data_IF_814396972396
#
_entry.id   IF_814396972396
#
_cell.length_a   1.000
_cell.length_b   1.000
_cell.length_c   1.000
_cell.angle_alpha   90.00
_cell.angle_beta   90.00
_cell.angle_gamma   90.00
#
_symmetry.space_group_name_H-M   'P 1'
#
loop_
_entity.id
_entity.type
_entity.pdbx_description
1 polymer ?
#
# COMPACT_ATOMS: atom_id res chain seq x y z
N UNK A 1 -59.62 40.42 -11.51
CA UNK A 1 -58.54 40.08 -12.31
C UNK A 1 -56.92 40.77 -11.03
N UNK A 2 -56.77 39.07 -10.87
CA UNK A 2 -54.60 38.78 -10.43
C UNK A 2 -55.25 37.77 -10.49
N UNK A 3 -54.50 37.08 -11.26
CA UNK A 3 -53.17 35.77 -11.22
C UNK A 3 -52.46 35.55 -11.15
N UNK A 4 -52.54 34.72 -9.58
CA UNK A 4 -51.41 33.98 -8.98
C UNK A 4 -51.07 33.34 -9.47
N UNK A 5 -49.86 33.37 -10.42
CA UNK A 5 -49.05 32.17 -10.84
C UNK A 5 -47.59 31.51 -10.09
N UNK A 6 -48.65 30.47 -9.28
CA UNK A 6 -47.70 29.99 -8.85
C UNK A 6 -46.18 29.22 -9.30
N UNK A 7 -45.19 29.34 -8.84
CA UNK A 7 -44.11 28.80 -9.75
C UNK A 7 -43.91 27.06 -9.77
N UNK A 8 -43.27 26.38 -10.16
CA UNK A 8 -43.19 24.69 -9.85
C UNK A 8 -42.32 24.46 -8.90
N UNK A 9 -42.86 24.12 -8.51
CA UNK A 9 -41.64 23.13 -7.23
C UNK A 9 -41.47 21.93 -7.98
N UNK A 10 -40.06 22.18 -8.24
CA UNK A 10 -38.76 21.36 -8.49
C UNK A 10 -39.07 20.20 -7.18
N UNK A 11 -39.83 19.23 -7.52
CA UNK A 11 -39.82 18.12 -6.64
C UNK A 11 -38.48 17.64 -6.67
N UNK A 12 -37.16 17.65 -5.92
CA UNK A 12 -35.74 17.11 -5.83
C UNK A 12 -36.15 16.32 -4.93
N UNK A 13 -36.31 15.11 -5.58
CA UNK A 13 -36.35 13.76 -4.64
C UNK A 13 -35.09 13.33 -4.28
N UNK A 14 -34.79 13.83 -2.47
CA UNK A 14 -33.25 13.34 -1.79
C UNK A 14 -33.54 11.90 -1.84
N UNK A 15 -32.79 11.08 -2.37
CA UNK A 15 -32.12 9.68 -1.78
C UNK A 15 -31.05 9.25 -0.71
N UNK A 16 -31.95 9.06 0.57
CA UNK A 16 -30.99 9.06 1.92
C UNK A 16 -30.33 7.25 1.98
N UNK A 17 -28.98 6.92 2.13
CA UNK A 17 -28.63 5.69 1.47
C UNK A 17 -27.51 5.45 2.74
N UNK A 18 -26.99 4.82 2.87
CA UNK A 18 -25.97 4.43 3.86
C UNK A 18 -24.58 4.28 2.99
N UNK A 19 -23.63 4.62 3.20
CA UNK A 19 -22.16 4.66 2.31
C UNK A 19 -22.10 3.35 1.82
N UNK A 20 -22.17 2.27 2.91
CA UNK A 20 -21.70 0.90 3.07
C UNK A 20 -23.12 0.34 1.38
N UNK A 21 -23.92 0.97 1.37
CA UNK A 21 -24.92 0.40 0.40
C UNK A 21 -24.44 0.64 -1.26
N UNK A 22 -23.67 1.79 -1.13
CA UNK A 22 -22.46 1.93 -2.52
C UNK A 22 -21.82 -0.14 -3.23
N UNK A 23 -21.64 -0.54 -2.06
CA UNK A 23 -20.87 -1.75 -2.29
C UNK A 23 -21.46 -2.96 -2.29
N UNK A 24 -22.57 -3.03 -2.09
CA UNK A 24 -23.39 -4.20 -2.11
C UNK A 24 -23.70 -4.83 -3.66
N UNK A 25 -23.64 -6.05 -3.66
CA UNK A 25 -23.97 -6.60 -5.31
C UNK A 25 -25.08 -5.77 -5.81
N UNK A 26 -26.12 -4.66 -5.27
CA UNK A 26 -26.77 -4.54 -5.94
C UNK A 26 -27.32 -3.01 -5.76
N UNK A 27 -25.91 -2.46 -5.20
CA UNK A 27 -25.64 -0.89 -5.29
C UNK A 27 -26.80 -0.01 -4.43
N UNK A 28 -26.93 1.37 -4.94
CA UNK A 28 -27.93 2.40 -5.12
C UNK A 28 -28.68 2.41 -6.15
N UNK A 29 -29.78 2.46 -6.11
CA UNK A 29 -30.92 2.68 -7.08
C UNK A 29 -31.02 3.93 -7.50
N UNK A 30 -30.46 4.70 -8.38
CA UNK A 30 -30.72 6.22 -8.77
C UNK A 30 -31.65 6.25 -10.23
N UNK A 31 -32.63 6.73 -10.11
CA UNK A 31 -33.62 6.59 -10.92
C UNK A 31 -34.02 8.32 -11.86
N UNK A 32 -33.45 8.29 -12.46
CA UNK A 32 -32.86 9.69 -13.25
C UNK A 32 -32.30 11.05 -12.99
N UNK A 33 -32.12 12.26 -13.62
CA UNK A 33 -31.74 13.32 -13.54
C UNK A 33 -33.00 14.17 -12.66
N UNK A 34 -32.30 14.02 -11.84
CA UNK A 34 -32.50 15.49 -11.32
C UNK A 34 -32.06 14.95 -9.54
N UNK A 35 -32.15 13.91 -9.19
CA UNK A 35 -32.70 13.26 -8.05
C UNK A 35 -30.69 13.54 -6.98
N UNK A 36 -30.98 13.76 -5.44
CA UNK A 36 -29.92 14.22 -5.47
C UNK A 36 -29.69 12.79 -4.08
N UNK A 37 -28.45 12.85 -4.16
CA UNK A 37 -27.69 11.59 -3.32
C UNK A 37 -27.06 11.67 -1.68
N UNK A 38 -27.68 11.81 -0.91
CA UNK A 38 -26.86 12.05 0.40
C UNK A 38 -26.76 10.69 0.99
N UNK A 39 -25.19 10.61 1.10
CA UNK A 39 -24.86 9.30 1.58
C UNK A 39 -24.57 9.68 3.30
N UNK A 40 -25.16 8.73 3.94
CA UNK A 40 -25.02 8.63 5.49
C UNK A 40 -24.06 7.98 5.91
N UNK A 41 -22.84 8.64 6.61
CA UNK A 41 -21.47 7.86 6.99
C UNK A 41 -22.19 7.88 8.85
N UNK A 42 -22.15 7.25 9.26
CA UNK A 42 -22.22 6.29 10.77
C UNK A 42 -23.88 6.75 11.14
N UNK A 43 -24.61 6.31 11.36
CA UNK A 43 -25.91 6.14 12.09
C UNK A 43 -26.32 5.50 13.36
N UNK A 44 -26.00 5.61 14.63
CA UNK A 44 -25.94 5.17 16.16
C UNK A 44 -27.18 4.16 16.33
N UNK A 45 -26.81 3.21 16.66
CA UNK A 45 -27.86 2.51 17.99
C UNK A 45 -27.23 2.30 19.46
N UNK A 46 -27.96 3.05 20.45
CA UNK A 46 -27.73 3.65 21.40
C UNK A 46 -27.06 2.44 22.67
N UNK A 47 -26.45 2.80 23.51
CA UNK A 47 -25.67 1.84 24.56
C UNK A 47 -26.51 0.70 25.58
N UNK A 48 -26.14 -0.12 26.00
CA UNK A 48 -26.07 -0.81 26.83
C UNK A 48 -24.80 -1.38 27.85
N UNK A 49 -24.52 -1.06 28.84
CA UNK A 49 -23.58 -1.58 29.75
C UNK A 49 -23.06 -2.73 29.65
N UNK A 50 -21.60 -3.34 29.19
CA UNK A 50 -20.85 -4.42 29.86
C UNK A 50 -19.56 -4.22 30.43
N UNK A 51 -18.94 -4.53 31.57
CA UNK A 51 -17.77 -4.12 32.28
C UNK A 51 -16.71 -5.19 31.24
N UNK A 52 -15.17 -4.78 31.29
CA UNK A 52 -14.77 -5.06 30.88
C UNK A 52 -13.64 -6.64 31.75
N UNK A 53 -13.74 -7.82 30.84
CA UNK A 53 -13.59 -9.22 31.73
C UNK A 53 -11.67 -8.86 31.40
N UNK A 54 -10.81 -8.84 32.04
CA UNK A 54 -9.38 -8.50 31.84
C UNK A 54 -8.44 -9.98 30.81
N UNK A 55 -7.79 -8.96 30.95
CA UNK A 55 -6.96 -9.85 29.13
C UNK A 55 -5.85 -10.46 29.48
N UNK A 56 -6.06 -12.08 28.95
CA UNK A 56 -4.85 -13.04 29.68
C UNK A 56 -3.71 -12.74 28.86
N UNK A 57 -2.80 -12.66 29.99
CA UNK A 57 -1.18 -12.62 29.63
C UNK A 57 -0.77 -12.79 28.29
N UNK A 58 -0.78 -11.80 27.02
CA UNK A 58 0.54 -12.07 26.24
C UNK A 58 1.83 -12.50 26.18
N UNK A 59 2.45 -13.44 25.81
CA UNK A 59 4.07 -13.71 25.78
C UNK A 59 4.91 -12.62 25.24
N UNK A 60 6.01 -12.19 25.70
CA UNK A 60 6.85 -11.09 25.53
C UNK A 60 7.59 -11.66 24.42
N UNK A 61 7.77 -10.46 23.38
CA UNK A 61 9.08 -10.13 23.01
C UNK A 61 9.04 -10.90 21.67
N UNK A 62 8.69 -10.64 20.51
CA UNK A 62 9.67 -10.44 19.30
C UNK A 62 9.14 -9.36 18.67
N UNK A 63 9.71 -8.49 17.46
CA UNK A 63 9.08 -7.29 16.87
C UNK A 63 8.16 -7.92 15.97
N UNK A 64 7.18 -7.83 15.62
CA UNK A 64 6.08 -7.56 14.85
C UNK A 64 5.92 -7.31 13.23
N UNK A 65 6.81 -8.14 12.78
CA UNK A 65 6.36 -7.89 10.77
C UNK A 65 5.17 -7.82 10.63
N UNK A 66 4.23 -6.99 10.21
CA UNK A 66 3.09 -6.47 9.80
C UNK A 66 3.08 -6.23 8.30
N UNK A 67 2.21 -6.68 7.56
CA UNK A 67 1.74 -6.37 5.90
C UNK A 67 0.00 -5.99 5.75
N UNK A 68 0.19 -5.29 5.17
CA UNK A 68 -1.01 -4.48 4.68
C UNK A 68 -2.16 -4.99 3.02
N UNK A 69 -1.64 -6.50 2.71
CA UNK A 69 -2.00 -7.17 1.44
C UNK A 69 -3.75 -6.80 1.03
N UNK A 70 -4.25 -6.30 2.25
CA UNK A 70 -6.33 -6.38 2.08
C UNK A 70 -6.04 -4.60 1.45
N UNK A 71 -4.94 -3.35 1.71
CA UNK A 71 -5.12 -1.76 1.43
C UNK A 71 -4.76 -2.14 -0.06
N UNK A 72 -3.91 -2.89 0.00
CA UNK A 72 -2.87 -3.21 -1.61
C UNK A 72 -4.41 -4.06 -2.76
N UNK A 73 -4.54 -4.59 -2.07
CA UNK A 73 -6.01 -5.31 -3.09
C UNK A 73 -7.41 -4.51 -3.43
N UNK A 74 -7.51 -3.98 -2.52
CA UNK A 74 -8.39 -2.54 -2.75
C UNK A 74 -8.42 -1.48 -3.74
N UNK A 75 -6.91 -1.21 -3.52
CA UNK A 75 -6.16 0.16 -4.69
C UNK A 75 -6.46 -0.55 -6.02
N UNK A 76 -5.88 -1.97 -5.91
CA UNK A 76 -5.57 -2.72 -7.63
C UNK A 76 -7.30 -2.85 -8.05
N UNK A 77 -8.47 -3.68 -7.11
CA UNK A 77 -9.44 -4.19 -7.98
C UNK A 77 -10.58 -2.81 -7.89
N UNK A 78 -10.29 -1.42 -7.53
CA UNK A 78 -10.57 -0.23 -7.95
C UNK A 78 -10.56 0.33 -9.10
N UNK A 79 -9.12 -0.44 -9.97
CA UNK A 79 -8.69 0.11 -11.03
C UNK A 79 -9.65 -0.26 -12.07
N UNK A 80 -9.31 0.64 -13.19
CA UNK A 80 -10.06 0.00 -14.65
C UNK A 80 -9.57 -0.21 -15.50
N UNK A 81 -9.97 -1.73 -16.23
CA UNK A 81 -8.80 -2.17 -16.90
C UNK A 81 -9.45 -1.73 -18.75
N UNK A 82 -8.70 -1.79 -19.37
CA UNK A 82 -9.02 -2.08 -20.96
C UNK A 82 -8.82 -3.06 -21.80
N UNK A 83 -9.62 -3.85 -22.18
CA UNK A 83 -8.90 -4.81 -23.58
C UNK A 83 -9.01 -4.29 -25.14
N UNK A 84 -10.34 -3.34 -25.27
CA UNK A 84 -11.01 -3.15 -26.82
C UNK A 84 -10.86 -1.55 -26.67
N UNK A 85 -10.19 -1.23 -27.62
CA UNK A 85 -10.16 0.21 -27.91
C UNK A 85 -11.85 0.74 -28.31
N UNK A 86 -12.06 1.97 -27.72
CA UNK A 86 -13.38 2.53 -27.34
C UNK A 86 -14.19 2.12 -26.20
N UNK A 87 -14.35 0.72 -26.43
CA UNK A 87 -15.03 -0.04 -25.27
C UNK A 87 -14.83 0.47 -23.87
N UNK A 88 -16.24 0.20 -23.04
CA UNK A 88 -16.52 0.60 -21.64
C UNK A 88 -14.94 0.14 -20.83
N UNK A 89 -14.59 0.41 -19.99
CA UNK A 89 -13.39 -0.32 -18.83
C UNK A 89 -14.25 -0.86 -17.83
N UNK A 90 -13.56 -2.47 -17.45
CA UNK A 90 -14.23 -3.40 -16.81
C UNK A 90 -13.15 -2.58 -15.32
N UNK A 91 -13.99 -2.95 -14.17
CA UNK A 91 -13.50 -2.99 -12.93
C UNK A 91 -12.39 -4.08 -12.91
N UNK A 92 -11.28 -3.89 -12.31
CA UNK A 92 -10.15 -5.03 -12.29
C UNK A 92 -10.60 -6.02 -11.14
N UNK A 93 -11.40 -5.94 -10.24
CA UNK A 93 -12.09 -6.82 -9.49
C UNK A 93 -13.02 -7.95 -10.33
N UNK A 94 -13.29 -7.03 -11.34
CA UNK A 94 -14.21 -8.17 -12.06
C UNK A 94 -13.32 -9.33 -13.54
N UNK A 95 -12.17 -8.62 -13.40
CA UNK A 95 -11.07 -9.23 -14.58
C UNK A 95 -10.11 -10.24 -13.52
N UNK A 96 -9.84 -11.79 -14.28
CA UNK A 96 -8.97 -12.71 -13.90
C UNK A 96 -8.25 -12.25 -14.97
N UNK A 97 -6.72 -12.02 -15.01
CA UNK A 97 -5.82 -12.04 -15.13
C UNK A 97 -5.07 -13.31 -14.70
N UNK A 98 -4.66 -14.41 -16.30
CA UNK A 98 -4.21 -15.36 -16.64
C UNK A 98 -2.38 -15.17 -17.25
N UNK A 99 -2.02 -16.14 -15.95
CA UNK A 99 -0.69 -16.30 -15.49
C UNK A 99 -0.21 -17.90 -16.01
N UNK A 100 1.30 -17.70 -17.11
CA UNK A 100 1.70 -18.93 -17.54
C UNK A 100 1.63 -20.19 -16.81
N UNK A 101 1.37 -19.89 -15.23
CA UNK A 101 1.54 -21.29 -14.50
C UNK A 101 -0.06 -21.55 -14.21
N UNK A 102 -1.08 -20.81 -14.81
CA UNK A 102 -2.50 -21.15 -14.85
C UNK A 102 -3.21 -20.36 -13.61
N UNK A 103 -2.35 -19.57 -12.80
CA UNK A 103 -3.26 -19.05 -12.04
C UNK A 103 -3.85 -17.74 -12.52
N UNK A 104 -5.17 -17.59 -11.96
CA UNK A 104 -6.29 -16.64 -12.46
C UNK A 104 -6.35 -15.17 -11.00
N UNK A 105 -5.90 -14.29 -11.35
CA UNK A 105 -5.55 -13.12 -10.42
C UNK A 105 -6.39 -11.87 -10.80
N UNK A 106 -6.96 -11.50 -9.67
CA UNK A 106 -7.43 -10.07 -10.43
C UNK A 106 -6.35 -8.86 -9.74
N UNK A 107 -6.29 -7.55 -10.41
CA UNK A 107 -5.23 -7.09 -10.42
C UNK A 107 -4.72 -6.64 -9.39
N UNK A 108 -5.33 -5.91 -8.03
CA UNK A 108 -5.25 -5.75 -6.70
C UNK A 108 -4.68 -7.16 -5.93
N UNK A 109 -5.15 -8.78 -6.18
CA UNK A 109 -4.22 -9.63 -6.13
C UNK A 109 -2.93 -9.65 -6.36
N UNK A 110 -2.32 -9.27 -6.93
CA UNK A 110 -1.11 -9.61 -7.87
C UNK A 110 -0.66 -8.01 -6.72
N UNK A 111 -1.11 -6.93 -6.91
CA UNK A 111 -0.42 -6.18 -6.35
C UNK A 111 -0.24 -6.29 -4.57
N UNK A 112 -1.24 -7.19 -4.09
CA UNK A 112 -1.21 -7.52 -3.14
C UNK A 112 0.08 -9.03 -2.94
N UNK A 113 0.41 -9.63 -3.86
CA UNK A 113 1.20 -11.07 -3.42
C UNK A 113 2.67 -9.99 -4.25
N UNK A 114 3.06 -9.34 -5.18
CA UNK A 114 3.97 -9.30 -5.47
C UNK A 114 4.74 -7.97 -4.42
N UNK A 115 6.66 -8.28 -4.32
CA UNK A 115 7.10 -7.56 -2.97
C UNK A 115 7.16 -8.60 -1.49
N UNK A 116 5.90 -8.27 -1.38
CA UNK A 116 5.66 -9.39 -0.16
C UNK A 116 6.04 -10.83 -0.08
N UNK A 117 5.16 -11.38 -0.39
CA UNK A 117 5.08 -12.56 -0.77
C UNK A 117 5.50 -13.60 -2.16
N UNK A 118 5.95 -12.50 -3.01
CA UNK A 118 6.93 -13.18 -4.18
C UNK A 118 7.72 -12.45 -4.84
N UNK A 119 8.93 -12.60 -4.90
CA UNK A 119 9.92 -12.16 -4.89
C UNK A 119 11.34 -12.99 -5.10
N UNK A 120 12.84 -12.09 -4.86
CA UNK A 120 14.00 -12.97 -5.13
C UNK A 120 14.54 -12.52 -3.19
N UNK A 121 14.48 -12.93 -2.45
CA UNK A 121 15.24 -12.17 -1.34
C UNK A 121 16.62 -11.83 -1.44
N UNK A 122 17.09 -12.20 -1.90
CA UNK A 122 18.48 -11.86 -2.17
C UNK A 122 19.31 -11.18 -3.11
N UNK A 123 17.75 -11.00 -4.24
CA UNK A 123 18.20 -10.00 -5.33
C UNK A 123 17.46 -9.17 -5.47
N UNK A 124 17.15 -8.00 -4.30
CA UNK A 124 15.84 -7.13 -4.66
C UNK A 124 16.59 -6.33 -5.65
N UNK A 125 15.08 -5.72 -6.66
CA UNK A 125 15.25 -5.18 -7.78
C UNK A 125 16.09 -3.79 -7.45
N UNK A 126 16.04 -3.01 -6.75
CA UNK A 126 16.56 -1.52 -6.92
C UNK A 126 18.07 -1.97 -7.24
N UNK A 127 18.86 -2.74 -6.35
CA UNK A 127 20.26 -3.30 -6.52
C UNK A 127 20.68 -3.38 -8.03
N UNK A 128 20.33 -3.98 -8.87
CA UNK A 128 20.34 -3.87 -10.20
C UNK A 128 21.57 -2.41 -10.22
N UNK A 129 22.47 -2.64 -10.94
CA UNK A 129 23.18 -1.56 -11.44
C UNK A 129 22.75 -1.24 -12.64
N UNK A 130 22.56 -1.23 -13.35
CA UNK A 130 21.71 -0.73 -14.48
C UNK A 130 20.50 -0.92 -14.26
N UNK A 131 19.96 0.04 -15.31
CA UNK A 131 18.38 -0.04 -15.61
C UNK A 131 17.74 -1.40 -15.99
N UNK A 132 18.34 -2.02 -17.21
CA UNK A 132 18.62 -3.52 -17.65
C UNK A 132 18.55 -4.96 -16.71
N UNK A 133 19.39 -4.07 -15.20
CA UNK A 133 19.72 -5.61 -14.41
C UNK A 133 18.81 -5.19 -13.53
N UNK A 134 17.96 -3.79 -13.49
CA UNK A 134 16.84 -3.89 -12.51
C UNK A 134 15.51 -4.70 -13.19
N UNK A 135 15.03 -4.26 -14.46
CA UNK A 135 14.14 -5.20 -15.62
C UNK A 135 14.53 -7.02 -15.28
N UNK A 136 15.02 -6.99 -15.47
CA UNK A 136 15.71 -8.79 -15.42
C UNK A 136 15.59 -8.77 -14.08
N UNK A 137 15.85 -8.41 -12.40
CA UNK A 137 15.27 -8.72 -11.24
C UNK A 137 13.63 -8.52 -11.21
N UNK A 138 13.30 -7.58 -11.28
CA UNK A 138 11.78 -7.31 -11.76
C UNK A 138 11.43 -8.98 -12.48
N UNK A 139 11.88 -8.80 -13.47
CA UNK A 139 10.94 -10.06 -14.34
C UNK A 139 11.52 -11.55 -13.72
N UNK A 140 12.60 -11.78 -12.99
CA UNK A 140 12.92 -13.03 -11.86
C UNK A 140 11.78 -13.17 -10.69
N UNK A 141 11.74 -11.73 -10.29
CA UNK A 141 10.64 -11.74 -8.94
C UNK A 141 9.05 -11.85 -9.74
N UNK A 142 8.59 -11.36 -10.66
CA UNK A 142 7.58 -11.59 -11.63
C UNK A 142 7.31 -13.16 -11.58
N UNK A 143 8.23 -14.20 -12.13
CA UNK A 143 8.40 -15.50 -12.72
C UNK A 143 7.64 -16.18 -11.44
N UNK A 144 8.36 -16.05 -10.60
CA UNK A 144 8.48 -16.17 -8.74
C UNK A 144 7.28 -16.70 -8.56
N UNK A 145 6.24 -16.04 -8.77
CA UNK A 145 4.42 -15.56 -8.72
C UNK A 145 4.15 -16.51 -10.25
N UNK A 146 4.39 -16.10 -11.10
CA UNK A 146 3.56 -16.07 -12.60
C UNK A 146 4.26 -17.62 -13.28
N UNK A 147 5.04 -18.21 -12.94
CA UNK A 147 5.83 -19.09 -13.97
C UNK A 147 5.96 -20.87 -13.06
N UNK A 148 6.14 -20.36 -11.77
CA UNK A 148 6.21 -21.70 -11.18
C UNK A 148 5.01 -22.43 -10.88
N UNK A 149 4.82 -23.83 -10.89
CA UNK A 149 3.39 -24.50 -10.78
C UNK A 149 3.18 -24.37 -8.94
N UNK A 150 4.76 -24.54 -8.35
CA UNK A 150 4.20 -24.71 -6.83
C UNK A 150 3.49 -23.54 -6.71
N UNK A 151 3.75 -22.20 -7.01
CA UNK A 151 2.91 -20.58 -6.77
C UNK A 151 1.74 -20.63 -6.71
N UNK A 152 1.06 -21.59 -8.05
CA UNK A 152 -0.69 -21.36 -7.84
C UNK A 152 -0.93 -22.06 -6.82
N UNK A 153 -0.62 -23.03 -5.97
CA UNK A 153 -1.48 -23.70 -5.32
C UNK A 153 -1.06 -23.02 -4.02
N UNK A 154 0.06 -22.36 -3.36
CA UNK A 154 0.85 -21.41 -2.40
C UNK A 154 0.38 -19.75 -2.72
N UNK A 155 -0.32 -19.59 -3.85
CA UNK A 155 -0.55 -18.17 -3.77
C UNK A 155 -1.97 -18.19 -3.52
N UNK A 156 -3.00 -19.44 -3.26
CA UNK A 156 -4.68 -19.13 -3.38
C UNK A 156 -4.16 -19.53 -1.38
N UNK A 157 -3.20 -20.09 -1.19
CA UNK A 157 -3.16 -20.64 0.64
C UNK A 157 -3.16 -18.88 1.10
N UNK A 158 -2.14 -18.05 0.52
CA UNK A 158 -1.93 -16.61 1.20
C UNK A 158 -2.55 -16.19 1.26
N UNK A 159 -3.52 -16.07 -0.22
CA UNK A 159 -5.06 -15.02 -0.29
C UNK A 159 -6.11 -15.48 0.57
N UNK A 160 -6.31 -17.09 1.09
CA UNK A 160 -7.12 -17.24 1.88
C UNK A 160 -7.08 -17.28 3.58
N UNK A 161 -5.38 -16.35 4.14
CA UNK A 161 -5.12 -16.01 5.03
C UNK A 161 -5.50 -14.37 4.93
N UNK A 162 -5.08 -13.82 3.69
CA UNK A 162 -5.44 -12.30 3.69
C UNK A 162 -6.93 -11.93 4.19
N UNK A 163 -7.83 -13.00 3.46
CA UNK A 163 -9.06 -13.41 3.51
C UNK A 163 -9.73 -13.24 4.40
N UNK A 164 -8.67 -13.59 5.90
CA UNK A 164 -9.65 -12.97 6.45
C UNK A 164 -8.82 -12.36 7.82
N UNK A 165 -8.11 -11.22 6.99
CA UNK A 165 -7.93 -9.82 7.26
C UNK A 165 -8.84 -9.14 6.95
N UNK A 166 -8.95 -8.87 5.73
CA UNK A 166 -10.25 -8.63 5.01
C UNK A 166 -11.57 -8.77 5.52
N UNK A 167 -11.79 -9.96 6.51
CA UNK A 167 -13.25 -9.98 6.93
C UNK A 167 -12.95 -9.56 8.42
N UNK A 168 -12.04 -9.34 9.27
CA UNK A 168 -12.00 -8.75 10.01
C UNK A 168 -12.19 -7.31 10.07
N UNK A 169 -11.67 -6.71 8.99
CA UNK A 169 -11.72 -4.89 8.81
C UNK A 169 -13.07 -4.80 8.36
N UNK A 170 -13.65 -5.29 7.19
CA UNK A 170 -14.67 -5.20 7.12
C UNK A 170 -16.08 -5.73 8.72
N UNK A 171 -16.16 -6.38 9.59
CA UNK A 171 -16.32 -6.37 10.39
C UNK A 171 -16.38 -5.13 11.87
N UNK A 172 -14.98 -4.68 11.17
CA UNK A 172 -14.94 -3.34 12.55
C UNK A 172 -15.27 -2.38 11.56
N UNK A 173 -15.70 -2.34 10.21
CA UNK A 173 -16.47 -1.02 9.68
C UNK A 173 -18.25 -0.96 10.18
N UNK A 174 -18.47 -2.57 10.15
CA UNK A 174 -19.74 -2.58 10.02
C UNK A 174 -20.34 -2.54 11.90
N UNK A 175 -19.27 -2.74 12.72
CA UNK A 175 -19.88 -2.49 13.85
C UNK A 175 -19.56 -0.76 14.21
N UNK A 176 -19.20 -0.34 13.46
CA UNK A 176 -18.76 1.44 13.18
C UNK A 176 -17.21 1.80 14.16
N UNK A 177 -16.35 0.61 13.79
CA UNK A 177 -14.90 0.76 14.46
C UNK A 177 -14.04 1.25 13.98
N UNK A 178 -13.17 1.77 14.17
CA UNK A 178 -12.37 2.40 13.02
C UNK A 178 -11.20 1.14 12.44
N UNK A 179 -11.41 0.85 10.96
CA UNK A 179 -10.43 -0.31 10.41
C UNK A 179 -9.33 -0.22 10.96
N UNK A 180 -8.35 0.37 10.95
CA UNK A 180 -7.12 0.40 11.99
C UNK A 180 -7.10 -0.42 13.71
N UNK A 181 -8.07 -0.42 14.33
CA UNK A 181 -8.17 -1.68 15.61
C UNK A 181 -8.71 -2.89 14.88
N UNK A 182 -8.94 -3.28 13.58
CA UNK A 182 -9.12 -4.57 13.41
C UNK A 182 -7.05 -4.99 13.21
N UNK A 183 -6.64 -4.06 12.51
CA UNK A 183 -5.22 -4.53 12.40
C UNK A 183 -4.45 -5.25 13.89
N UNK A 184 -4.89 -3.63 14.80
CA UNK A 184 -4.22 -4.00 16.12
C UNK A 184 -4.70 -5.17 17.08
N UNK A 185 -5.95 -5.40 16.39
CA UNK A 185 -6.52 -6.97 17.27
C UNK A 185 -6.17 -7.90 16.63
N UNK A 186 -6.12 -8.08 15.09
CA UNK A 186 -5.33 -9.32 14.66
C UNK A 186 -4.01 -9.91 14.75
N UNK A 187 -2.96 -8.68 15.12
CA UNK A 187 -1.73 -8.66 15.64
C UNK A 187 -0.64 -9.64 14.53
N UNK A 188 -0.05 -10.62 15.13
CA UNK A 188 1.01 -11.27 14.08
C UNK A 188 0.54 -12.74 14.06
N UNK A 189 -0.48 -12.78 14.04
CA UNK A 189 -1.13 -14.16 13.72
C UNK A 189 -0.97 -14.47 12.68
N UNK A 190 -1.23 -13.35 11.45
CA UNK A 190 -1.47 -13.98 9.84
C UNK A 190 -0.07 -14.17 9.56
N UNK A 191 1.18 -12.91 9.70
CA UNK A 191 2.50 -13.33 9.26
C UNK A 191 3.25 -14.70 9.77
N UNK A 192 2.76 -14.82 11.08
CA UNK A 192 3.25 -16.83 11.51
C UNK A 192 2.58 -17.45 10.47
N UNK A 193 1.38 -17.48 9.94
CA UNK A 193 0.58 -18.83 9.00
C UNK A 193 1.12 -18.16 7.70
N UNK A 194 1.45 -17.17 7.16
CA UNK A 194 2.23 -16.98 6.03
C UNK A 194 3.61 -17.30 6.22
N UNK A 195 4.15 -16.90 7.17
CA UNK A 195 5.52 -17.62 6.95
C UNK A 195 5.80 -19.32 6.93
N UNK A 196 5.18 -19.94 7.30
CA UNK A 196 4.50 -21.61 7.49
C UNK A 196 4.16 -21.34 5.57
N UNK A 197 3.24 -20.57 5.50
CA UNK A 197 3.01 -20.70 3.96
C UNK A 197 4.08 -20.81 3.04
N UNK A 198 5.05 -19.89 3.23
CA UNK A 198 6.04 -19.72 2.69
C UNK A 198 7.48 -20.47 2.51
N UNK A 199 7.22 -21.85 3.77
CA UNK A 199 8.35 -22.34 3.91
C UNK A 199 9.11 -22.33 5.07
N UNK A 200 8.51 -21.37 5.84
CA UNK A 200 9.20 -21.19 7.07
C UNK A 200 8.29 -21.63 8.34
N UNK A 201 8.82 -21.57 9.47
CA UNK A 201 8.06 -22.16 11.12
C UNK A 201 8.59 -23.59 10.87
N UNK A 202 8.59 -23.56 12.58
CA UNK A 202 8.86 -25.44 12.88
C UNK A 202 7.76 -25.23 13.93
N UNK A 203 7.77 -26.75 14.86
CA UNK A 203 7.20 -27.10 16.01
C UNK A 203 7.38 -26.86 16.85
N UNK A 204 8.32 -25.94 17.32
CA UNK A 204 8.91 -24.94 18.61
C UNK A 204 8.42 -23.22 17.76
N UNK A 205 8.26 -22.91 16.70
CA UNK A 205 8.06 -21.43 16.90
C UNK A 205 7.36 -21.23 15.23
N UNK A 206 6.13 -20.26 15.08
CA UNK A 206 5.79 -20.66 14.18
C UNK A 206 6.71 -19.39 13.05
N UNK A 207 7.50 -18.50 13.43
CA UNK A 207 8.41 -17.80 12.90
C UNK A 207 9.72 -18.34 12.04
N UNK A 208 10.34 -19.13 13.34
CA UNK A 208 11.52 -19.85 12.43
C UNK A 208 11.65 -21.37 12.46
N UNK A 209 12.35 -21.59 11.29
CA UNK A 209 12.95 -20.66 10.31
C UNK A 209 12.49 -19.81 9.30
N UNK A 210 12.72 -18.88 8.59
CA UNK A 210 12.01 -17.91 8.25
C UNK A 210 12.07 -18.31 6.92
N UNK A 211 10.43 -18.30 6.82
CA UNK A 211 9.87 -18.45 5.00
C UNK A 211 10.13 -17.54 3.79
N UNK A 212 9.75 -16.97 2.86
CA UNK A 212 10.21 -16.60 1.62
C UNK A 212 9.32 -15.27 2.09
N UNK A 213 8.12 -15.21 2.73
CA UNK A 213 7.75 -14.00 3.07
C UNK A 213 8.81 -13.07 4.06
N UNK A 214 9.02 -14.00 5.43
CA UNK A 214 10.08 -13.08 6.74
C UNK A 214 11.38 -13.04 5.49
N UNK A 215 11.63 -13.19 4.71
CA UNK A 215 12.88 -13.04 3.74
C UNK A 215 12.83 -12.22 3.38
N UNK A 216 11.92 -11.76 2.49
CA UNK A 216 11.70 -10.46 1.70
C UNK A 216 11.52 -9.17 2.63
N UNK A 217 10.95 -9.45 3.46
CA UNK A 217 10.90 -8.55 5.02
C UNK A 217 11.75 -7.98 5.43
N UNK A 218 12.86 -9.11 5.33
CA UNK A 218 14.12 -8.86 6.38
C UNK A 218 14.99 -7.87 5.36
N UNK A 219 14.66 -8.37 3.66
CA UNK A 219 15.33 -7.52 2.41
C UNK A 219 14.68 -6.89 1.46
N UNK A 220 13.79 -5.62 2.64
CA UNK A 220 12.81 -5.44 1.40
C UNK A 220 12.93 -3.68 1.37
N UNK A 221 14.22 -3.33 0.48
CA UNK A 221 14.75 -1.92 0.10
C UNK A 221 13.49 -1.46 -0.95
N UNK A 222 13.39 -2.19 -1.56
CA UNK A 222 12.13 -1.65 -2.75
C UNK A 222 10.80 -1.43 -2.22
N UNK A 223 10.40 -1.52 -1.15
CA UNK A 223 9.41 -0.96 -0.69
C UNK A 223 9.68 0.73 0.05
N UNK A 224 10.49 1.04 0.03
CA UNK A 224 10.96 2.71 0.60
C UNK A 224 12.03 3.80 -0.60
N UNK A 225 11.31 4.79 -0.45
CA UNK A 225 11.27 5.84 -1.19
C UNK A 225 12.35 5.91 -2.30
N UNK A 226 13.53 6.49 -2.41
CA UNK A 226 14.16 6.00 -4.11
C UNK A 226 14.24 4.63 -4.61
N UNK A 227 13.84 3.59 -3.75
CA UNK A 227 14.59 2.66 -3.90
C UNK A 227 13.44 1.47 -4.11
N UNK A 228 11.90 2.13 -4.28
CA UNK A 228 10.82 1.94 -4.80
C UNK A 228 10.71 2.33 -5.82
N UNK A 229 10.68 3.54 -5.69
CA UNK A 229 10.50 4.48 -7.28
C UNK A 229 11.58 3.86 -8.31
N UNK A 230 12.68 3.19 -7.98
CA UNK A 230 13.67 2.34 -8.66
C UNK A 230 12.76 1.27 -9.44
N UNK A 231 12.22 0.42 -8.18
CA UNK A 231 11.53 -0.55 -8.38
C UNK A 231 10.52 -0.88 -8.86
N UNK A 232 9.50 0.65 -9.15
CA UNK A 232 8.23 0.74 -9.85
C UNK A 232 8.55 0.92 -11.32
N UNK A 233 9.74 1.80 -11.42
CA UNK A 233 10.02 2.08 -12.81
C UNK A 233 10.50 0.64 -13.46
N UNK A 234 11.31 0.14 -12.95
CA UNK A 234 11.80 -1.10 -13.26
C UNK A 234 10.77 -2.20 -13.83
N UNK A 235 9.87 -2.41 -13.35
CA UNK A 235 8.69 -3.15 -13.49
C UNK A 235 7.94 -2.70 -14.27
N UNK A 236 6.92 -1.28 -14.55
CA UNK A 236 6.36 -0.69 -15.00
C UNK A 236 6.55 -0.47 -16.54
N UNK A 237 8.70 -0.30 -17.04
CA UNK A 237 9.07 -0.69 -18.22
C UNK A 237 9.09 -1.86 -18.62
N UNK A 238 9.07 -3.22 -17.69
CA UNK A 238 8.98 -4.50 -18.33
C UNK A 238 7.09 -4.73 -18.64
N UNK A 239 6.71 -3.76 -17.82
CA UNK A 239 4.82 -4.31 -18.39
C UNK A 239 4.89 -3.67 -19.77
N UNK A 240 5.34 -2.22 -20.05
CA UNK A 240 5.17 -1.75 -21.22
C UNK A 240 5.37 -2.54 -22.13
N UNK A 241 6.85 -2.84 -22.30
CA UNK A 241 7.44 -3.91 -23.19
C UNK A 241 6.94 -5.01 -23.52
N UNK A 242 6.17 -5.70 -22.35
CA UNK A 242 5.24 -6.76 -22.72
C UNK A 242 3.89 -6.43 -23.55
N UNK A 243 3.22 -5.14 -22.99
CA UNK A 243 1.99 -4.52 -24.22
C UNK A 243 2.27 -4.19 -25.45
N UNK A 244 3.29 -3.54 -25.61
CA UNK A 244 4.36 -3.86 -26.99
C UNK A 244 3.98 -4.87 -27.96
N UNK A 245 4.76 -5.69 -26.64
CA UNK A 245 4.66 -7.13 -27.09
C UNK A 245 3.71 -8.01 -28.04
N UNK A 246 2.59 -7.97 -26.99
CA UNK A 246 1.34 -7.74 -26.79
C UNK A 246 0.46 -6.89 -28.42
N UNK A 247 0.43 -5.92 -28.81
CA UNK A 247 0.42 -5.03 -29.83
C UNK A 247 0.62 -5.99 -31.05
N UNK A 248 2.27 -6.29 -30.74
CA UNK A 248 3.28 -6.94 -32.21
C UNK A 248 2.49 -8.73 -32.77
N UNK A 249 1.77 -9.15 -31.48
CA UNK A 249 1.17 -10.44 -31.49
C UNK A 249 -0.26 -10.83 -31.98
N UNK A 250 -1.07 -9.63 -31.20
CA UNK A 250 -2.38 -9.49 -31.34
C UNK A 250 -2.64 -10.73 -30.36
N UNK A 251 -2.58 -11.32 -29.77
CA UNK A 251 -2.39 -12.17 -28.33
C UNK A 251 -2.90 -11.51 -27.71
N UNK A 252 -4.41 -11.56 -26.91
CA UNK A 252 -4.76 -10.66 -25.88
C UNK A 252 -4.24 -11.20 -24.44
N UNK A 253 -4.15 -12.51 -24.47
CA UNK A 253 -3.43 -12.79 -23.31
C UNK A 253 -2.18 -12.50 -23.02
N UNK A 254 -1.69 -11.89 -23.98
CA UNK A 254 -0.25 -10.97 -24.13
C UNK A 254 -0.42 -9.64 -23.12
N UNK A 255 -1.10 -9.40 -23.33
CA UNK A 255 -1.89 -7.79 -22.98
C UNK A 255 -2.19 -7.91 -20.98
N UNK A 256 -3.06 -9.39 -20.67
CA UNK A 256 -3.45 -9.85 -19.41
C UNK A 256 -2.01 -9.82 -18.92
N UNK A 257 -0.80 -10.61 -19.20
CA UNK A 257 0.24 -10.47 -18.45
C UNK A 257 0.83 -9.05 -18.57
N UNK A 258 0.66 -8.30 -19.92
CA UNK A 258 1.38 -6.75 -19.17
C UNK A 258 0.58 -6.27 -18.25
N UNK A 259 -0.86 -6.79 -17.46
CA UNK A 259 -1.93 -5.89 -16.59
C UNK A 259 -0.71 -6.26 -15.41
N UNK A 260 -0.94 -7.51 -15.23
CA UNK A 260 0.16 -8.08 -14.70
C UNK A 260 1.06 -8.76 -13.87
N UNK A 261 2.20 -7.89 -14.65
CA UNK A 261 3.28 -7.68 -15.07
C UNK A 261 3.30 -5.86 -14.22
N UNK A 262 2.24 -5.38 -14.61
CA UNK A 262 2.35 -3.73 -13.98
C UNK A 262 1.71 -3.37 -13.06
N UNK A 263 0.72 -4.92 -12.49
CA UNK A 263 0.47 -5.03 -10.92
C UNK A 263 1.11 -5.38 -10.22
N UNK A 264 1.85 -6.06 -10.11
CA UNK A 264 3.25 -6.51 -9.44
C UNK A 264 4.29 -5.26 -9.46
N UNK A 265 4.47 -4.32 -10.36
CA UNK A 265 4.93 -3.15 -10.35
C UNK A 265 4.37 -1.98 -9.56
N UNK A 266 3.02 -2.62 -9.24
CA UNK A 266 2.15 -0.84 -8.65
C UNK A 266 2.26 -1.68 -7.19
N UNK A 267 2.91 -2.80 -6.98
CA UNK A 267 3.06 -2.90 -5.32
C UNK A 267 3.80 -1.34 -4.80
N UNK A 268 5.14 -1.54 -5.76
CA UNK A 268 6.22 -0.62 -5.23
C UNK A 268 5.83 0.43 -5.17
N UNK A 269 4.17 1.30 -6.60
CA UNK A 269 3.76 2.28 -6.25
C UNK A 269 3.14 2.72 -5.25
N UNK A 270 2.52 1.81 -4.89
CA UNK A 270 1.15 1.97 -4.07
C UNK A 270 2.23 2.10 -2.47
N UNK A 271 3.50 1.81 -2.37
CA UNK A 271 4.25 1.84 -1.08
C UNK A 271 4.82 3.46 -1.17
N UNK A 272 4.49 3.81 -2.66
CA UNK A 272 5.38 5.48 -2.33
C UNK A 272 4.07 6.26 -2.71
N UNK A 273 2.86 5.59 -1.52
CA UNK A 273 1.97 6.27 -0.96
C UNK A 273 1.61 6.58 -0.02
N UNK A 274 2.43 5.30 0.81
CA UNK A 274 2.16 5.41 2.20
C UNK A 274 3.46 6.11 2.75
N UNK A 275 3.01 6.84 3.93
CA UNK A 275 4.06 7.78 4.88
C UNK A 275 4.95 7.19 5.40
N UNK A 276 5.60 5.95 6.04
CA UNK A 276 6.01 5.08 6.41
C UNK A 276 7.29 4.56 6.10
N UNK A 277 6.70 4.79 4.36
CA UNK A 277 7.92 4.03 3.22
C UNK A 277 8.42 5.26 2.30
N UNK A 278 8.18 6.69 2.70
CA UNK A 278 9.34 8.14 2.08
C UNK A 278 10.58 8.12 2.40
N UNK A 279 10.99 8.56 3.57
CA UNK A 279 11.54 9.14 4.36
C UNK A 279 12.39 8.04 5.04
N UNK A 280 11.92 6.89 5.56
CA UNK A 280 12.51 6.05 6.24
C UNK A 280 13.91 5.82 5.37
N UNK A 281 15.22 5.67 6.05
CA UNK A 281 16.33 5.53 5.36
C UNK A 281 17.25 3.85 5.72
N UNK A 282 15.93 3.33 5.48
CA UNK A 282 16.04 1.61 5.36
C UNK A 282 17.45 1.35 5.21
N UNK A 283 18.02 1.27 4.01
CA UNK A 283 19.35 0.80 3.62
C UNK A 283 20.58 1.19 4.25
N UNK A 284 20.35 2.68 4.75
CA UNK A 284 21.56 3.36 5.78
C UNK A 284 21.80 2.60 6.89
N UNK A 285 20.32 2.42 7.45
CA UNK A 285 19.92 2.06 9.09
C UNK A 285 20.54 0.88 8.69
N UNK A 286 19.96 -0.07 7.93
CA UNK A 286 20.91 -1.58 7.90
C UNK A 286 22.19 -1.55 7.70
N UNK A 287 22.87 -0.38 7.36
CA UNK A 287 24.31 -0.69 7.00
C UNK A 287 25.40 -0.05 8.15
N UNK A 288 24.63 0.57 8.68
CA UNK A 288 25.29 1.42 10.22
C UNK A 288 24.94 0.56 11.77
N UNK A 289 24.29 0.02 11.79
CA UNK A 289 23.69 -0.98 12.88
C UNK A 289 24.09 -2.23 12.59
N UNK A 290 24.37 -2.84 14.04
CA UNK A 290 25.22 -4.54 13.85
C UNK A 290 24.26 -4.81 15.46
N UNK A 291 23.65 -6.02 14.40
CA UNK A 291 23.57 -6.86 13.18
C UNK A 291 22.78 -5.98 12.37
N UNK A 292 22.75 -6.36 11.40
CA UNK A 292 22.04 -5.57 9.88
C UNK A 292 20.05 -6.09 10.56
N UNK A 293 20.07 -6.57 10.89
CA UNK A 293 18.53 -7.13 11.16
C UNK A 293 18.24 -6.31 12.18
N UNK A 294 18.85 -5.64 13.23
CA UNK A 294 18.36 -5.05 14.26
C UNK A 294 18.51 -3.26 13.80
N UNK A 295 19.00 -3.40 12.85
CA UNK A 295 19.12 -2.08 12.12
C UNK A 295 17.52 -1.97 11.01
N UNK A 296 17.79 -3.23 10.17
CA UNK A 296 15.68 -3.09 9.85
C UNK A 296 14.78 -3.85 10.70
N UNK A 297 15.11 -3.82 12.09
CA UNK A 297 14.17 -4.03 12.51
C UNK A 297 14.03 -2.43 13.70
N UNK A 298 14.95 -1.64 13.98
CA UNK A 298 14.66 -0.09 14.74
C UNK A 298 13.96 0.94 13.86
N UNK A 299 14.27 0.67 12.44
CA UNK A 299 13.91 1.44 11.17
C UNK A 299 11.91 1.21 11.37
N UNK A 300 11.79 0.09 11.56
CA UNK A 300 9.96 0.08 11.75
C UNK A 300 9.03 0.71 12.50
N UNK A 301 10.02 1.46 13.97
CA UNK A 301 9.48 2.35 14.90
C UNK A 301 9.53 3.58 13.89
N UNK A 302 9.98 4.08 13.21
CA UNK A 302 10.22 5.46 12.21
C UNK A 302 8.70 4.64 10.97
N UNK A 303 8.64 3.90 10.28
CA UNK A 303 7.86 3.43 9.54
C UNK A 303 6.48 3.50 9.76
N UNK A 304 6.44 2.83 11.45
CA UNK A 304 4.73 2.66 12.00
C UNK A 304 4.43 4.33 12.89
N UNK A 305 5.32 5.10 13.27
CA UNK A 305 5.68 6.72 13.55
C UNK A 305 4.52 7.28 12.29
N UNK A 306 5.53 7.21 10.82
CA UNK A 306 5.36 8.61 10.26
C UNK A 306 3.85 7.53 9.03
N UNK A 307 3.30 6.30 9.06
CA UNK A 307 2.00 5.85 8.79
C UNK A 307 1.28 6.12 9.86
N UNK A 308 1.19 5.89 11.26
CA UNK A 308 0.02 6.45 12.20
C UNK A 308 0.05 7.91 11.93
N UNK A 309 0.93 8.77 11.53
CA UNK A 309 0.54 10.28 12.18
C UNK A 309 0.45 11.30 10.86
N UNK A 310 1.10 10.90 9.81
CA UNK A 310 0.91 10.45 8.24
C UNK A 310 2.05 11.81 8.04
N UNK A 311 2.09 12.44 6.69
CA UNK A 311 3.01 13.39 6.74
C UNK A 311 2.26 14.28 5.86
N UNK A 312 2.97 15.73 5.32
CA UNK A 312 2.40 16.57 4.88
C UNK A 312 3.14 16.21 3.56
N UNK A 313 2.40 16.09 2.45
CA UNK A 313 3.55 15.64 1.27
C UNK A 313 2.84 16.65 -0.06
N UNK A 314 3.80 16.98 -1.07
CA UNK A 314 3.20 17.36 -2.66
C UNK A 314 3.45 16.98 -3.50
N UNK A 315 3.24 16.75 -4.83
CA UNK A 315 3.82 16.02 -6.36
C UNK A 315 4.31 17.06 -6.75
N UNK A 316 4.70 16.52 -8.26
CA UNK A 316 5.27 17.04 -9.27
C UNK A 316 3.68 18.15 -10.17
N UNK A 317 2.25 17.75 -10.06
CA UNK A 317 1.38 18.28 -10.30
C UNK A 317 1.24 19.86 -9.36
N UNK A 318 1.45 19.70 -8.25
CA UNK A 318 1.19 20.90 -7.53
C UNK A 318 0.42 20.51 -6.16
N UNK A 319 -0.11 19.50 -6.00
CA UNK A 319 -1.07 18.93 -5.05
C UNK A 319 -0.34 19.10 -4.03
N UNK A 320 -1.04 19.32 -3.04
CA UNK A 320 -0.66 19.04 -1.69
C UNK A 320 -1.69 18.61 -0.59
N UNK A 321 -1.09 17.30 0.27
CA UNK A 321 -2.27 16.55 1.07
C UNK A 321 -1.34 16.14 1.84
N UNK A 322 -2.37 15.57 3.30
CA UNK A 322 -1.64 14.92 4.13
C UNK A 322 -1.33 13.50 3.97
N UNK A 323 -0.60 12.86 3.85
CA UNK A 323 -0.47 11.30 3.29
C UNK A 323 -0.54 10.28 4.57
N UNK A 324 -1.81 9.41 5.54
CA UNK A 324 -0.90 8.46 6.34
C UNK A 324 -0.28 7.14 5.45
N UNK A 325 -0.11 6.20 6.20
CA UNK A 325 0.29 5.43 5.76
C UNK A 325 -0.30 3.88 5.95
N UNK A 326 0.93 2.87 6.00
CA UNK A 326 -0.32 1.60 6.34
C UNK A 326 -0.86 1.14 7.65
N UNK A 327 -1.96 0.62 7.10
CA UNK A 327 -3.27 0.10 8.02
C UNK A 327 -4.24 1.51 8.05
N UNK A 328 -4.25 2.28 7.37
CA UNK A 328 -4.75 3.70 7.31
C UNK A 328 -5.68 3.60 6.14
N UNK A 329 -5.74 2.90 5.20
CA UNK A 329 -6.14 3.47 3.70
C UNK A 329 -7.41 3.49 4.05
N UNK A 330 -8.39 2.55 4.67
CA UNK A 330 -9.81 2.42 5.37
C UNK A 330 -9.97 3.19 6.19
N UNK A 331 -9.37 4.81 7.10
CA UNK A 331 -9.58 4.73 7.82
C UNK A 331 -10.38 6.12 7.05
N UNK A 332 -11.10 7.05 7.52
CA UNK A 332 -12.03 7.86 6.55
C UNK A 332 -10.73 9.01 6.76
N UNK A 333 -9.43 9.49 7.76
CA UNK A 333 -9.15 10.46 7.48
C UNK A 333 -7.83 10.32 6.77
N UNK A 334 -7.77 9.00 5.84
CA UNK A 334 -6.45 9.13 4.73
C UNK A 334 -7.62 9.36 3.22
N UNK A 335 -8.94 10.04 3.37
CA UNK A 335 -9.17 9.90 1.57
C UNK A 335 -8.73 10.86 0.92
N UNK A 336 -7.82 11.52 1.51
CA UNK A 336 -7.14 12.74 0.29
C UNK A 336 -6.07 11.66 -0.23
N UNK A 337 -5.26 11.13 1.07
CA UNK A 337 -4.20 9.95 0.30
C UNK A 337 -4.84 8.73 -0.41
N UNK A 338 -5.89 8.40 -0.38
CA UNK A 338 -6.50 7.23 -1.17
C UNK A 338 -6.83 7.59 -2.14
N UNK A 339 -7.06 8.93 -2.48
CA UNK A 339 -7.99 9.04 -4.01
C UNK A 339 -6.78 9.60 -5.00
N UNK A 340 -4.96 10.16 -4.10
CA UNK A 340 -3.91 10.37 -4.41
C UNK A 340 -2.95 9.10 -5.32
N UNK A 341 -3.51 7.80 -4.13
CA UNK A 341 -3.14 6.66 -4.58
C UNK A 341 -3.84 5.69 -6.15
N UNK A 342 -5.15 5.72 -6.14
CA UNK A 342 -5.94 5.21 -6.90
C UNK A 342 -5.59 5.87 -8.18
N UNK A 343 -5.56 6.99 -8.44
CA UNK A 343 -5.31 7.91 -9.31
C UNK A 343 -3.90 7.38 -10.31
N UNK A 344 -2.93 7.19 -8.93
CA UNK A 344 -1.33 6.86 -9.63
C UNK A 344 -1.50 5.65 -10.32
N UNK A 345 -2.56 4.59 -9.64
CA UNK A 345 -2.56 2.84 -10.14
C UNK A 345 -3.14 3.13 -10.98
N UNK A 346 -4.34 3.88 -11.44
CA UNK A 346 -5.03 4.42 -12.93
C UNK A 346 -4.49 4.66 -13.94
N UNK A 347 -3.65 5.66 -13.62
CA UNK A 347 -3.04 6.09 -14.62
C UNK A 347 -1.84 4.94 -15.18
N UNK A 348 -1.12 4.26 -13.92
CA UNK A 348 -0.25 3.50 -14.34
C UNK A 348 -0.96 2.31 -15.63
N UNK A 349 -1.87 1.91 -15.00
CA UNK A 349 -2.70 0.50 -16.04
C UNK A 349 -2.93 1.58 -16.98
N UNK A 350 -3.74 2.16 -17.57
CA UNK A 350 -4.02 3.18 -18.57
C UNK A 350 -2.81 3.55 -19.48
N UNK A 351 -1.31 3.68 -18.72
CA UNK A 351 -0.42 3.62 -19.82
C UNK A 351 -0.04 2.28 -20.29
N UNK A 352 0.43 1.18 -20.00
CA UNK A 352 -0.46 -0.39 -20.42
C UNK A 352 -1.48 -0.18 -21.37
N UNK A 353 -2.44 0.53 -21.57
CA UNK A 353 -3.06 0.06 -22.45
C UNK A 353 -2.91 0.89 -23.58
N UNK A 354 -2.26 1.97 -23.55
CA UNK A 354 -1.79 3.07 -24.46
C UNK A 354 -1.20 2.39 -25.32
N UNK A 355 0.39 1.78 -24.67
CA UNK A 355 1.28 1.18 -25.43
C UNK A 355 1.07 0.11 -25.95
N UNK A 356 -0.08 -0.98 -25.65
CA UNK A 356 -0.66 -2.03 -26.26
C UNK A 356 -1.41 -0.99 -27.40
N UNK A 357 -2.26 -0.47 -27.23
CA UNK A 357 -3.23 0.58 -28.65
C UNK A 357 -2.29 0.87 -29.74
N UNK A 358 -0.78 1.67 -29.15
CA UNK A 358 0.02 2.32 -29.75
C UNK A 358 0.88 1.35 -30.34
N UNK A 359 1.39 0.70 -29.92
CA UNK A 359 2.51 -0.64 -30.19
C UNK A 359 4.03 0.05 -30.01
N UNK A 360 4.21 1.42 -28.78
CA UNK A 360 5.12 2.02 -28.81
C UNK A 360 4.67 2.09 -27.03
N UNK A 361 5.86 2.19 -26.63
CA UNK A 361 6.18 2.32 -25.02
C UNK A 361 6.88 4.08 -24.84
N UNK A 362 6.22 4.56 -24.18
CA UNK A 362 7.41 6.17 -23.27
C UNK A 362 8.66 5.69 -22.38
N UNK A 363 9.70 6.25 -22.68
CA UNK A 363 10.50 6.34 -22.06
C UNK A 363 10.30 6.58 -20.29
N UNK A 364 10.98 5.24 -19.56
CA UNK A 364 10.66 5.87 -17.67
C UNK A 364 10.69 7.15 -17.33
N UNK A 365 11.62 8.32 -17.69
CA UNK A 365 11.45 9.59 -17.05
C UNK A 365 10.00 10.03 -17.33
N UNK A 366 9.18 9.23 -18.17
CA UNK A 366 7.81 10.02 -19.30
C UNK A 366 7.10 9.31 -18.50
N UNK A 367 6.97 8.68 -17.64
CA UNK A 367 5.95 7.92 -17.18
C UNK A 367 4.82 8.06 -16.09
N UNK A 368 3.89 8.43 -16.70
CA UNK A 368 2.28 9.78 -16.04
C UNK A 368 2.23 9.47 -14.47
N UNK A 369 2.33 8.08 -14.30
CA UNK A 369 2.01 7.72 -12.90
C UNK A 369 3.36 8.39 -12.13
N UNK A 370 4.19 8.88 -12.51
CA UNK A 370 5.49 9.49 -11.62
C UNK A 370 5.23 10.86 -10.82
N UNK A 371 4.68 11.69 -11.87
CA UNK A 371 3.71 13.15 -11.49
C UNK A 371 2.87 13.49 -10.64
N UNK A 372 2.13 12.15 -10.06
CA UNK A 372 1.65 11.80 -9.01
C UNK A 372 2.05 11.38 -7.77
N UNK A 373 2.90 11.15 -7.75
CA UNK A 373 4.41 10.41 -6.39
C UNK A 373 4.19 12.07 -5.49
N UNK A 374 4.39 11.51 -4.18
CA UNK A 374 5.03 12.27 -3.32
C UNK A 374 6.34 12.86 -3.90
N UNK A 375 6.52 14.00 -3.39
CA UNK A 375 8.08 14.31 -3.67
C UNK A 375 9.29 14.13 -2.78
N UNK A 376 9.64 13.11 -3.14
CA UNK A 376 10.66 11.98 -2.01
C UNK A 376 11.55 12.75 -1.58
N UNK A 377 12.72 14.16 -2.09
CA UNK A 377 13.02 14.86 -1.70
C UNK A 377 12.76 15.99 -0.66
N UNK A 378 11.36 16.30 -1.07
CA UNK A 378 10.49 17.58 -0.32
C UNK A 378 10.19 17.03 1.24
N UNK A 379 9.84 15.23 1.18
CA UNK A 379 9.39 14.98 2.48
C UNK A 379 11.15 14.77 3.80
N UNK A 380 12.06 14.63 2.92
CA UNK A 380 13.07 14.78 3.54
C UNK A 380 13.01 15.60 4.54
N UNK A 381 13.01 17.07 4.16
CA UNK A 381 13.13 18.09 4.57
C UNK A 381 11.75 18.20 6.02
N UNK A 382 12.40 18.31 6.95
CA UNK A 382 11.16 18.47 8.59
C UNK A 382 10.44 19.50 8.42
N UNK A 383 10.74 20.42 7.93
CA UNK A 383 9.99 21.64 7.75
C UNK A 383 8.47 21.23 7.14
N UNK A 384 7.23 20.92 8.04
CA UNK A 384 5.68 21.56 7.78
C UNK A 384 5.59 19.81 8.34
N UNK A 385 6.60 19.18 9.10
CA UNK A 385 6.35 17.52 9.36
C UNK A 385 6.85 17.82 10.87
N UNK A 386 6.72 16.39 11.10
CA UNK A 386 7.32 16.56 12.83
C UNK A 386 8.48 16.31 12.42
N UNK A 387 9.60 16.09 13.72
CA UNK A 387 11.03 15.82 13.34
C UNK A 387 11.00 14.01 12.91
N UNK A 388 11.94 13.74 12.19
CA UNK A 388 11.81 12.11 11.79
C UNK A 388 12.58 11.64 13.02
N UNK A 389 12.03 10.37 13.36
CA UNK A 389 12.91 9.67 14.06
C UNK A 389 14.42 9.01 13.84
N UNK A 390 14.66 9.12 12.74
CA UNK A 390 15.79 8.94 11.96
C UNK A 390 16.32 9.84 10.59
N UNK A 391 17.59 10.61 10.45
CA UNK A 391 17.15 11.16 9.06
C UNK A 391 19.00 10.60 8.56
N UNK A 392 18.99 11.31 7.69
CA UNK A 392 20.51 10.56 6.81
C UNK A 392 20.95 12.70 6.79
N UNK A 393 22.07 12.65 7.20
CA UNK A 393 23.04 14.21 7.22
C UNK A 393 24.61 13.82 7.08
N UNK A 394 24.84 14.25 5.33
CA UNK A 394 26.31 13.43 4.79
C UNK A 394 26.32 12.21 4.66
N UNK A 395 26.91 11.50 5.43
CA UNK A 395 27.34 10.22 5.49
C UNK A 395 26.87 9.17 6.81
N UNK A 396 26.00 10.00 7.97
CA UNK A 396 25.92 9.27 9.20
C UNK A 396 24.39 9.76 9.26
N UNK A 397 23.96 8.56 9.65
CA UNK A 397 22.84 8.56 10.32
C UNK A 397 22.40 8.84 12.06
N UNK A 398 21.38 10.13 12.02
CA UNK A 398 20.89 10.42 13.03
C UNK A 398 19.78 10.01 13.35
N UNK A 399 20.03 10.13 15.12
CA UNK A 399 18.61 9.93 15.12
C UNK A 399 17.99 11.24 16.32
N UNK A 400 17.14 11.10 16.56
CA UNK A 400 16.34 11.87 17.34
C UNK A 400 16.82 12.19 18.97
N UNK A 401 16.68 13.21 19.03
CA UNK A 401 17.01 13.13 20.41
C UNK A 401 16.90 12.30 21.74
N UNK A 402 15.76 13.21 21.42
CA UNK A 402 14.54 12.81 22.35
C UNK A 402 13.68 11.76 21.80
N UNK A 403 13.66 10.14 21.34
CA UNK A 403 12.63 9.84 20.51
C UNK A 403 11.28 9.77 21.01
N UNK A 404 10.59 9.97 22.36
CA UNK A 404 9.64 10.40 22.81
C UNK A 404 8.31 11.49 22.06
N UNK A 405 9.51 12.85 21.67
CA UNK A 405 8.70 14.07 21.25
C UNK A 405 9.17 13.84 19.86
N UNK A 406 7.66 13.82 19.31
CA UNK A 406 7.48 13.95 17.62
C UNK A 406 8.14 15.67 17.36
N UNK A 407 8.34 16.24 18.02
CA UNK A 407 8.37 17.66 18.09
C UNK A 407 10.33 17.92 18.11
N UNK A 408 11.03 16.77 18.56
CA UNK A 408 12.28 17.31 18.69
C UNK A 408 13.06 17.29 17.70
N UNK A 409 13.43 18.40 17.28
CA UNK A 409 14.30 18.86 15.98
C UNK A 409 16.09 18.44 16.33
N UNK A 410 15.97 18.32 17.49
CA UNK A 410 17.53 17.69 18.18
C UNK A 410 17.69 16.85 17.43
N UNK A 411 18.94 16.12 17.33
CA UNK A 411 19.50 14.74 16.76
C UNK A 411 20.88 14.87 17.44
N UNK A 412 21.19 13.11 17.24
CA UNK A 412 22.54 12.62 17.93
C UNK A 412 22.90 11.77 16.91
N UNK A 413 24.29 11.54 16.73
CA UNK A 413 24.90 10.67 15.94
C UNK A 413 25.70 9.62 16.86
N UNK A 414 25.42 9.77 18.13
CA UNK A 414 26.48 8.40 18.77
C UNK A 414 25.20 8.37 19.59
N UNK A 415 24.67 6.98 18.78
CA UNK A 415 23.34 6.03 19.48
C UNK A 415 24.25 4.57 19.29
N UNK A 416 23.19 3.75 19.63
CA UNK A 416 23.50 2.43 19.52
C UNK A 416 22.06 1.61 18.89
N UNK A 417 22.20 0.71 18.26
CA UNK A 417 20.90 0.00 18.11
C UNK A 417 20.18 -0.49 19.08
N UNK A 418 20.79 -1.25 19.85
CA UNK A 418 20.64 -2.35 21.20
C UNK A 418 20.03 -1.19 22.07
N UNK A 419 20.87 -0.01 22.31
CA UNK A 419 20.28 0.89 23.15
C UNK A 419 18.75 1.35 22.72
N UNK A 420 19.10 2.30 21.25
CA UNK A 420 17.70 2.48 20.56
C UNK A 420 16.42 1.54 20.44
N UNK A 421 16.68 0.52 20.53
CA UNK A 421 15.28 -0.81 20.37
C UNK A 421 14.95 -0.68 21.89
N UNK A 422 15.74 -0.88 23.04
CA UNK A 422 15.25 -1.13 24.17
C UNK A 422 14.21 0.42 24.61
N UNK A 423 14.52 1.83 24.21
CA UNK A 423 13.85 2.99 24.56
C UNK A 423 12.67 2.29 23.51
N UNK A 424 12.62 2.13 22.25
CA UNK A 424 11.47 2.04 21.43
C UNK A 424 10.88 1.30 21.71
N UNK A 425 11.14 -0.17 22.64
CA UNK A 425 10.20 -1.32 22.54
C UNK A 425 8.52 -1.07 23.44
N UNK A 426 8.73 -0.08 24.00
CA UNK A 426 7.29 0.53 24.23
C UNK A 426 6.99 1.70 23.62
N UNK A 427 7.34 1.65 22.84
CA UNK A 427 7.27 3.68 21.94
C UNK A 427 5.82 4.06 21.80
N UNK A 428 5.74 5.10 22.94
CA UNK A 428 4.39 6.27 22.67
C UNK A 428 4.88 7.52 22.59
N UNK A 429 4.88 8.17 21.19
CA UNK A 429 5.50 9.42 21.26
C UNK A 429 4.66 10.33 21.35
N UNK A 430 5.09 11.57 22.27
CA UNK A 430 4.34 12.52 22.75
C UNK A 430 4.36 13.83 21.59
N UNK A 431 3.87 14.68 21.24
CA UNK A 431 3.56 15.96 20.81
C UNK A 431 2.64 16.33 19.97
N UNK A 432 2.76 17.30 19.31
CA UNK A 432 1.61 18.17 18.56
C UNK A 432 1.82 18.29 17.29
N UNK A 433 0.91 17.24 16.56
CA UNK A 433 0.61 17.18 15.38
C UNK A 433 1.00 18.37 14.32
N UNK A 434 2.02 18.97 13.72
CA UNK A 434 2.07 20.27 12.62
C UNK A 434 0.62 19.90 12.17
N UNK A 435 -0.50 20.25 12.26
CA UNK A 435 -1.39 20.46 11.18
C UNK A 435 -1.42 21.60 10.53
N UNK A 436 -1.27 20.98 9.22
CA UNK A 436 -1.09 21.50 7.63
C UNK A 436 -1.96 23.09 8.22
N UNK A 437 -1.35 24.16 8.28
CA UNK A 437 -2.33 25.41 8.05
C UNK A 437 -2.55 25.47 6.80
N UNK A 438 -4.13 25.76 6.72
CA UNK A 438 -5.01 25.82 6.23
C UNK A 438 -4.00 27.17 4.96
N UNK A 439 -3.61 26.34 3.75
CA UNK A 439 -2.98 27.20 2.61
C UNK A 439 -3.65 26.50 1.58
#
# INVERSE_FOLDING_TARGET
MSGLHAQPKENTRQIIADLDDLFTEHGIAISGDGETLKLLAGSTHTHKNQQPTSPKKTLKGAPQLRFEGAEHTAIGDSTLLRFIKDAPAIPASQVELHLPNGLALTYGQVIALGGDFYGIPDQPINEGATPAERIQRFTNAFNSLAVLPASNAEAKLILGVMQKEIAAINQAIRDGKQPHEAYDALGDTLSEEWNKITGGGSFVSALFPLGRYLKLAANNADHFGEWALLAYIAGHTAALQQAVAAHNSGDEKQLELAYAMNAFADHSLTDLFSAGHLRVPRKQLAAVVTPSDLGSLITRFMHDEDSKFGLNVSNGNGDRWHAYGDKRYFDAIDSANRAQVNQAVQVSADEVFAAYLSGTAPSAGSFAALKRLPDLQAVLNPAGNFSPLFKVEGNKVLRRKDVNNLNDTATVDDWWGWSTYLLLKDYQPTGVLNSAANA
#
